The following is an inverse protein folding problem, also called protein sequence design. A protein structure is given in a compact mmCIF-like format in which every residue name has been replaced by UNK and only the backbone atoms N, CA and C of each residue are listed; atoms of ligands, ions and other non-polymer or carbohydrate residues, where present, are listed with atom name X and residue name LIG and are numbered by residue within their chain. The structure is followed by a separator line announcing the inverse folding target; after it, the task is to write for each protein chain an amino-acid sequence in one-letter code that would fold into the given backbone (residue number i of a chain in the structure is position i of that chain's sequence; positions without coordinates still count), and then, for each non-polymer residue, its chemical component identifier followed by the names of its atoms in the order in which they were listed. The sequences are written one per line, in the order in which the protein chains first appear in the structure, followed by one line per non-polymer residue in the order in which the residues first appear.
data_IF_081578368980
#
_entry.id   IF_081578368980
#
_cell.length_a   1.000
_cell.length_b   1.000
_cell.length_c   1.000
_cell.angle_alpha   90.00
_cell.angle_beta   90.00
_cell.angle_gamma   90.00
#
_symmetry.space_group_name_H-M   'P 1'
#
loop_
_entity.id
_entity.type
_entity.pdbx_description
1 polymer ?
#
# COMPACT_ATOMS: atom_id res chain seq x y z
N UNK A 1 13.24 68.54 -43.67
CA UNK A 1 12.50 69.08 -42.46
C UNK A 1 11.54 67.95 -42.65
N UNK A 2 11.48 67.31 -41.88
CA UNK A 2 10.22 66.35 -41.32
C UNK A 2 10.62 65.16 -40.57
N UNK A 3 10.19 64.78 -39.76
CA UNK A 3 10.65 63.64 -38.48
C UNK A 3 9.59 62.18 -39.20
N UNK A 4 10.61 61.68 -38.47
CA UNK A 4 9.50 60.52 -37.44
C UNK A 4 10.42 58.76 -38.10
N UNK A 5 10.22 58.15 -37.44
CA UNK A 5 10.12 57.83 -35.58
C UNK A 5 10.25 56.24 -35.43
N UNK A 6 10.97 56.14 -34.54
CA UNK A 6 11.85 55.08 -34.00
C UNK A 6 10.48 53.65 -33.91
N UNK A 7 11.46 52.31 -34.66
CA UNK A 7 11.03 51.17 -34.43
C UNK A 7 11.86 50.03 -33.87
N UNK A 8 11.55 50.50 -32.09
CA UNK A 8 12.14 49.06 -31.26
C UNK A 8 11.66 48.10 -31.24
N UNK A 9 12.43 46.91 -32.02
CA UNK A 9 12.04 45.57 -32.66
C UNK A 9 11.98 45.23 -31.01
N UNK A 10 11.04 44.64 -30.39
CA UNK A 10 10.94 43.73 -29.09
C UNK A 10 10.68 42.59 -29.71
N UNK A 11 12.24 42.02 -28.99
CA UNK A 11 11.69 40.53 -28.85
C UNK A 11 10.72 40.38 -27.78
N UNK A 12 10.03 39.19 -28.65
CA UNK A 12 8.84 38.52 -27.48
C UNK A 12 9.92 37.17 -27.10
N UNK A 13 10.79 37.55 -26.23
CA UNK A 13 10.60 36.20 -25.60
C UNK A 13 9.81 35.77 -25.38
N UNK A 14 8.85 34.61 -26.02
CA UNK A 14 8.19 33.58 -25.12
C UNK A 14 8.89 32.95 -24.25
N UNK A 15 8.78 33.45 -23.07
CA UNK A 15 8.93 32.82 -21.65
C UNK A 15 7.77 31.66 -21.83
N UNK A 16 8.01 30.04 -22.16
CA UNK A 16 7.73 29.17 -21.73
C UNK A 16 7.36 29.83 -20.12
N UNK A 17 6.29 29.56 -19.51
CA UNK A 17 5.70 29.63 -18.16
C UNK A 17 6.00 27.71 -18.43
N UNK A 18 6.85 27.37 -18.07
CA UNK A 18 6.95 26.25 -17.81
C UNK A 18 5.43 26.06 -16.91
N UNK A 19 4.53 25.00 -16.49
CA UNK A 19 3.27 24.62 -15.87
C UNK A 19 4.06 24.84 -14.92
N UNK A 20 3.71 25.50 -13.98
CA UNK A 20 3.58 25.49 -12.17
C UNK A 20 3.50 23.96 -11.91
N UNK A 21 4.49 23.30 -12.01
CA UNK A 21 5.12 21.66 -11.35
C UNK A 21 3.75 21.48 -9.98
N UNK A 22 3.07 20.83 -10.81
CA UNK A 22 1.66 20.34 -9.80
C UNK A 22 2.26 19.50 -8.56
N UNK A 23 2.18 20.04 -6.91
CA UNK A 23 2.56 20.10 -6.20
C UNK A 23 1.98 18.57 -5.84
N UNK A 24 2.60 17.64 -5.31
CA UNK A 24 2.07 16.29 -4.87
C UNK A 24 1.69 16.41 -3.36
N UNK A 25 0.46 16.39 -2.87
CA UNK A 25 0.18 16.46 -2.16
C UNK A 25 -0.49 14.75 -0.90
N UNK A 26 -0.75 14.96 0.10
CA UNK A 26 -0.60 13.78 0.74
C UNK A 26 -2.04 12.40 0.37
N UNK A 27 -3.31 13.59 0.33
CA UNK A 27 -4.49 12.90 -0.56
C UNK A 27 -4.09 12.28 -1.69
N UNK A 28 -3.02 12.09 -2.59
CA UNK A 28 -2.54 12.05 -4.08
C UNK A 28 -1.75 10.37 -3.19
N UNK A 29 -0.94 10.63 -2.30
CA UNK A 29 -0.35 9.37 -1.62
C UNK A 29 -1.06 8.42 -1.24
N UNK A 30 -2.48 8.73 -0.37
CA UNK A 30 -2.87 7.87 0.50
C UNK A 30 -4.35 8.13 0.12
N UNK A 31 -5.34 7.83 -0.81
CA UNK A 31 -6.75 7.90 -1.50
C UNK A 31 -7.68 7.46 -0.38
N UNK A 32 -8.52 7.91 0.10
CA UNK A 32 -9.97 6.91 0.94
C UNK A 32 -11.24 7.39 -0.27
N UNK A 33 -11.78 5.89 -0.03
CA UNK A 33 -12.95 5.80 -0.84
C UNK A 33 -13.93 5.61 0.17
N UNK A 34 -14.92 6.70 0.30
CA UNK A 34 -16.02 7.34 0.79
C UNK A 34 -16.96 6.43 1.17
N UNK A 35 -17.79 5.65 0.11
CA UNK A 35 -19.14 4.93 -0.11
C UNK A 35 -19.55 4.08 -0.83
N UNK A 36 -19.66 2.84 -0.80
CA UNK A 36 -20.68 1.82 -1.70
C UNK A 36 -21.23 1.93 -2.91
N UNK A 37 -21.55 3.66 -2.70
CA UNK A 37 -22.74 4.51 -4.15
C UNK A 37 -21.69 5.78 -4.59
N UNK A 38 -21.04 6.42 -4.27
CA UNK A 38 -20.34 7.02 -4.71
C UNK A 38 -18.85 6.94 -5.65
N UNK A 39 -18.40 6.24 -4.95
CA UNK A 39 -17.13 5.79 -5.70
C UNK A 39 -16.40 4.77 -5.55
N UNK A 40 -17.36 3.72 -5.11
CA UNK A 40 -17.27 2.53 -4.63
C UNK A 40 -16.46 1.65 -6.59
N UNK A 41 -15.51 1.15 -5.88
CA UNK A 41 -14.82 0.20 -7.10
C UNK A 41 -15.38 -1.94 -6.33
N UNK A 42 -16.40 -2.48 -7.06
CA UNK A 42 -16.35 -3.83 -5.96
C UNK A 42 -15.18 -4.45 -6.67
N UNK A 43 -14.85 -5.68 -6.11
CA UNK A 43 -13.50 -6.90 -6.44
C UNK A 43 -14.10 -7.11 -7.50
N UNK A 44 -15.39 -7.40 -7.79
CA UNK A 44 -16.04 -7.62 -9.34
C UNK A 44 -16.08 -6.98 -10.57
N UNK A 45 -15.06 -5.91 -10.16
CA UNK A 45 -15.41 -4.74 -11.60
C UNK A 45 -14.10 -5.34 -11.92
N UNK A 46 -14.48 -5.39 -13.53
CA UNK A 46 -13.93 -5.35 -14.89
C UNK A 46 -12.98 -4.04 -14.65
N UNK A 47 -11.90 -4.04 -15.41
CA UNK A 47 -10.87 -3.05 -15.77
C UNK A 47 -11.59 -2.49 -17.26
N UNK A 48 -11.01 -1.44 -17.77
CA UNK A 48 -11.33 -0.95 -18.91
C UNK A 48 -10.56 -1.80 -19.96
N UNK A 49 -9.69 -3.01 -19.71
CA UNK A 49 -9.46 -4.24 -21.09
C UNK A 49 -10.11 -5.35 -20.58
N UNK A 50 -11.15 -5.27 -19.60
CA UNK A 50 -11.71 -6.77 -19.75
C UNK A 50 -11.32 -7.37 -18.24
N UNK A 51 -10.08 -7.35 -18.29
CA UNK A 51 -9.58 -7.81 -17.22
C UNK A 51 -9.93 -7.89 -15.49
N UNK A 52 -10.01 -9.06 -14.67
CA UNK A 52 -10.39 -8.76 -13.40
C UNK A 52 -9.35 -7.78 -12.52
N UNK A 53 -9.83 -7.09 -11.66
CA UNK A 53 -9.05 -6.57 -10.98
C UNK A 53 -8.40 -6.95 -9.94
N UNK A 54 -9.41 -8.38 -8.96
CA UNK A 54 -9.16 -8.71 -8.29
C UNK A 54 -9.86 -10.47 -8.81
N UNK A 55 -8.94 -11.43 -9.42
CA UNK A 55 -9.44 -12.80 -9.79
C UNK A 55 -9.74 -13.10 -8.43
N UNK A 56 -11.07 -14.11 -9.26
CA UNK A 56 -11.79 -15.18 -8.09
C UNK A 56 -11.11 -16.11 -7.76
N UNK A 57 -9.99 -16.63 -8.34
CA UNK A 57 -9.23 -17.37 -7.94
C UNK A 57 -8.34 -17.58 -6.59
N UNK A 58 -7.99 -16.34 -6.34
CA UNK A 58 -7.21 -15.27 -5.30
C UNK A 58 -7.82 -15.47 -4.07
N UNK A 59 -9.18 -14.89 -4.15
CA UNK A 59 -10.30 -15.18 -3.37
C UNK A 59 -11.04 -16.67 -2.66
N UNK A 60 -10.37 -17.60 -3.54
CA UNK A 60 -11.16 -19.16 -3.09
C UNK A 60 -9.67 -19.45 -2.38
N UNK A 61 -8.51 -19.04 -2.85
CA UNK A 61 -6.87 -19.49 -2.28
C UNK A 61 -7.25 -18.23 -0.73
N UNK A 62 -8.06 -17.71 -0.96
CA UNK A 62 -7.87 -16.54 0.45
C UNK A 62 -8.58 -17.34 1.72
N UNK A 63 -9.87 -17.76 0.71
CA UNK A 63 -11.17 -18.65 1.55
C UNK A 63 -10.82 -20.29 2.11
N UNK A 64 -9.98 -20.74 1.10
CA UNK A 64 -8.97 -22.28 1.42
C UNK A 64 -8.07 -22.17 3.15
N UNK A 65 -7.51 -20.62 3.12
CA UNK A 65 -6.86 -20.56 4.12
C UNK A 65 -6.95 -20.47 5.04
N UNK A 66 -8.47 -19.70 5.67
CA UNK A 66 -9.05 -19.28 6.97
C UNK A 66 -9.78 -20.30 6.88
N UNK A 67 -10.32 -21.42 6.42
CA UNK A 67 -11.01 -22.71 6.32
C UNK A 67 -9.97 -23.56 7.24
N UNK A 68 -8.49 -23.48 7.31
CA UNK A 68 -7.28 -24.16 8.12
C UNK A 68 -7.03 -23.19 9.25
N UNK A 69 -7.47 -22.10 9.71
CA UNK A 69 -6.97 -21.17 10.88
C UNK A 69 -8.57 -21.30 11.44
N UNK A 70 -8.09 -20.71 13.17
CA UNK A 70 -8.97 -20.63 14.04
C UNK A 70 -10.32 -19.60 13.52
N UNK A 71 -10.18 -19.03 12.39
CA UNK A 71 -11.66 -18.33 11.83
C UNK A 71 -12.41 -19.48 10.70
N UNK A 72 -11.70 -20.53 10.27
CA UNK A 72 -12.56 -21.51 9.41
C UNK A 72 -13.72 -20.81 8.53
N UNK A 73 -14.42 -21.57 8.28
CA UNK A 73 -15.43 -21.35 7.19
C UNK A 73 -16.14 -19.52 7.75
N UNK A 74 -15.92 -19.07 8.32
CA UNK A 74 -17.30 -17.77 8.70
C UNK A 74 -16.85 -17.08 7.87
N UNK A 75 -15.84 -16.31 7.13
CA UNK A 75 -15.64 -15.58 6.01
C UNK A 75 -16.12 -15.52 4.68
N UNK A 76 -16.32 -17.15 4.31
CA UNK A 76 -17.20 -17.87 3.13
C UNK A 76 -18.41 -17.09 3.52
N UNK A 77 -19.23 -17.97 4.64
CA UNK A 77 -20.40 -17.70 5.32
C UNK A 77 -21.05 -16.36 5.16
N UNK A 78 -20.44 -15.08 5.80
CA UNK A 78 -20.66 -14.26 6.24
C UNK A 78 -20.22 -13.28 4.94
N UNK A 79 -19.27 -12.73 4.09
CA UNK A 79 -18.76 -12.00 3.24
C UNK A 79 -18.28 -12.87 2.07
N UNK A 80 -19.27 -12.46 1.17
CA UNK A 80 -19.58 -13.43 -0.48
C UNK A 80 -18.35 -12.55 -1.42
N UNK A 81 -17.84 -12.95 -2.37
CA UNK A 81 -17.02 -12.26 -2.88
C UNK A 81 -17.19 -10.84 -3.35
N UNK A 82 -19.01 -10.87 -3.99
CA UNK A 82 -19.50 -9.08 -4.25
C UNK A 82 -19.34 -8.37 -3.61
N UNK A 83 -19.21 -8.68 -2.15
CA UNK A 83 -19.33 -8.03 -0.92
C UNK A 83 -18.40 -6.99 -0.74
N UNK A 84 -17.09 -7.65 -1.48
CA UNK A 84 -15.48 -6.71 -1.21
C UNK A 84 -15.50 -5.58 -2.32
N UNK A 85 -14.95 -4.45 -1.79
CA UNK A 85 -15.07 -3.19 -2.15
C UNK A 85 -13.31 -2.76 -1.97
N UNK A 86 -13.07 -2.16 -3.16
CA UNK A 86 -12.05 -1.44 -2.68
C UNK A 86 -12.24 -0.38 -1.83
N UNK A 87 -11.34 0.12 -0.82
CA UNK A 87 -11.93 1.09 0.72
C UNK A 87 -10.77 1.93 0.45
N UNK A 88 -9.69 1.72 -0.18
CA UNK A 88 -8.34 2.14 0.07
C UNK A 88 -7.06 2.00 -1.21
N UNK A 89 -6.08 2.85 -1.47
CA UNK A 89 -5.40 2.91 -2.24
C UNK A 89 -4.26 3.91 -1.71
N UNK A 90 -2.64 2.99 -1.74
CA UNK A 90 -1.51 4.14 -1.30
C UNK A 90 -0.65 3.90 -2.15
N UNK A 91 -0.14 5.16 -3.10
CA UNK A 91 1.36 5.44 -3.70
C UNK A 91 2.15 5.37 -3.14
N UNK A 92 3.29 3.98 -3.31
CA UNK A 92 4.53 4.09 -2.71
C UNK A 92 5.56 4.74 -4.08
N UNK A 93 5.89 5.95 -4.19
CA UNK A 93 7.42 6.08 -5.14
C UNK A 93 8.28 5.54 -4.85
N UNK A 94 8.70 4.86 -3.61
CA UNK A 94 9.97 4.17 -3.13
C UNK A 94 10.18 3.39 -2.02
N UNK A 95 9.67 2.21 -2.22
CA UNK A 95 9.67 0.86 -0.95
C UNK A 95 10.90 0.16 -0.91
N UNK A 96 11.54 0.10 0.17
CA UNK A 96 13.27 -0.53 0.13
C UNK A 96 12.89 -2.03 -0.52
N UNK A 97 14.06 -2.32 -1.70
CA UNK A 97 13.77 -3.97 -2.02
C UNK A 97 14.39 -4.65 -0.67
N UNK A 98 15.65 -4.11 0.00
CA UNK A 98 16.38 -4.57 0.81
C UNK A 98 15.54 -5.01 2.32
N UNK A 99 15.68 -5.74 3.26
CA UNK A 99 14.54 -6.25 4.32
C UNK A 99 15.47 -5.95 5.97
N UNK A 100 16.24 -5.22 5.62
CA UNK A 100 16.59 -4.36 6.81
C UNK A 100 16.14 -2.59 6.40
N UNK A 101 15.63 -1.67 7.02
CA UNK A 101 15.99 -0.53 7.50
C UNK A 101 16.62 0.21 6.85
N UNK A 102 18.56 -0.46 7.19
CA UNK A 102 19.46 0.20 6.84
C UNK A 102 20.14 0.25 5.29
N UNK A 103 19.58 -1.61 5.18
CA UNK A 103 20.15 -1.66 3.35
C UNK A 103 19.36 -0.35 2.18
N UNK A 104 19.98 0.77 2.30
CA UNK A 104 20.12 1.80 1.68
C UNK A 104 18.63 1.96 0.96
N UNK A 105 17.49 2.17 1.92
CA UNK A 105 16.23 2.15 1.97
C UNK A 105 15.18 3.60 0.71
N UNK A 106 16.12 4.46 0.22
CA UNK A 106 16.61 5.90 0.04
C UNK A 106 16.70 5.59 -1.92
N UNK A 107 17.80 4.35 -2.08
CA UNK A 107 18.24 3.88 -3.49
C UNK A 107 18.06 3.21 -3.98
N UNK A 108 17.97 1.93 -3.43
CA UNK A 108 17.52 1.07 -3.16
C UNK A 108 16.10 0.29 -3.43
N UNK A 109 15.39 1.22 -4.05
CA UNK A 109 13.81 1.10 -3.86
C UNK A 109 13.04 0.63 -5.05
N UNK A 110 12.13 0.61 -4.52
CA UNK A 110 10.71 0.01 -5.81
C UNK A 110 9.49 0.73 -5.68
N UNK A 111 9.33 1.55 -7.15
CA UNK A 111 7.57 2.16 -6.95
C UNK A 111 6.56 0.95 -6.74
N UNK A 112 5.47 1.15 -5.84
CA UNK A 112 4.55 0.21 -5.50
C UNK A 112 2.83 0.82 -5.72
N UNK A 113 2.36 0.06 -5.89
CA UNK A 113 0.67 0.52 -5.52
C UNK A 113 0.14 -0.11 -4.44
N UNK A 114 -0.52 0.35 -3.52
CA UNK A 114 -1.13 -1.39 -2.60
C UNK A 114 -2.58 -0.87 -2.45
N UNK A 115 -3.33 -1.90 -1.97
CA UNK A 115 -4.85 -1.77 -2.40
C UNK A 115 -5.32 -3.04 -0.87
N UNK A 116 -6.67 -1.89 -0.61
CA UNK A 116 -7.13 -2.33 0.25
C UNK A 116 -8.15 -2.66 -0.15
N UNK A 117 -8.64 -4.03 0.40
CA UNK A 117 -10.14 -4.47 -0.33
C UNK A 117 -10.86 -5.07 1.01
N UNK A 118 -12.46 -4.26 1.00
CA UNK A 118 -12.57 -4.63 2.37
C UNK A 118 -14.26 -5.37 2.22
N UNK A 119 -14.67 -6.14 2.97
CA UNK A 119 -16.36 -6.42 2.79
C UNK A 119 -17.08 -5.80 2.92
N UNK A 120 -18.00 -5.15 2.35
CA UNK A 120 -19.35 -3.75 2.75
C UNK A 120 -20.82 -4.86 2.50
N UNK A 121 -20.77 -5.40 3.69
CA UNK A 121 -22.47 -5.61 3.54
C UNK A 121 -23.50 -4.93 3.80
N UNK A 122 -24.66 -4.76 3.06
CA UNK A 122 -25.64 -4.06 2.81
C UNK A 122 -26.99 -4.66 3.42
N UNK A 123 -27.58 -3.33 3.95
CA UNK A 123 -29.13 -3.85 4.92
C UNK A 123 -28.58 -4.78 5.87
N UNK A 124 -27.72 -4.77 6.91
CA UNK A 124 -27.29 -6.17 7.86
C UNK A 124 -28.29 -5.54 9.34
N UNK A 125 -28.83 -6.35 9.53
CA UNK A 125 -29.35 -6.45 10.83
C UNK A 125 -28.61 -7.57 12.17
N UNK A 126 -28.20 -6.73 13.02
CA UNK A 126 -27.26 -7.67 13.80
C UNK A 126 -27.61 -7.07 15.19
N UNK A 127 -28.24 -7.68 16.30
CA UNK A 127 -28.23 -7.40 17.33
C UNK A 127 -29.57 -6.67 17.90
N UNK A 128 -30.70 -6.80 16.87
CA UNK A 128 -31.75 -5.48 16.45
C UNK A 128 -31.28 -4.12 16.29
N UNK A 129 -29.66 -3.86 15.79
CA UNK A 129 -29.85 -2.60 14.79
C UNK A 129 -29.73 -2.73 13.79
N UNK A 130 -30.01 -1.92 13.13
CA UNK A 130 -29.87 -1.52 11.04
C UNK A 130 -28.73 -1.26 10.55
N UNK A 131 -27.69 -1.49 9.70
CA UNK A 131 -26.84 -1.28 9.24
C UNK A 131 -27.14 -1.11 7.28
N UNK A 132 -27.52 0.10 7.16
CA UNK A 132 -27.36 0.28 5.27
C UNK A 132 -26.25 -0.16 4.44
N UNK A 133 -25.39 -0.06 5.39
CA UNK A 133 -23.58 -0.46 5.04
C UNK A 133 -23.03 -0.85 6.14
N UNK A 134 -22.87 -2.05 6.23
CA UNK A 134 -21.75 -2.19 7.45
C UNK A 134 -20.25 -2.97 6.88
N UNK A 135 -18.71 -1.91 6.86
CA UNK A 135 -17.93 -2.71 6.87
C UNK A 135 -17.59 -3.81 7.78
N UNK A 136 -17.22 -5.17 6.92
CA UNK A 136 -17.14 -6.23 8.03
C UNK A 136 -15.43 -5.74 8.75
N UNK A 137 -14.94 -6.86 9.76
CA UNK A 137 -13.36 -6.15 10.49
C UNK A 137 -12.78 -7.46 9.79
N UNK A 138 -13.03 -7.45 8.37
CA UNK A 138 -11.98 -8.18 7.74
C UNK A 138 -11.55 -7.15 6.35
N UNK A 139 -10.07 -7.85 5.94
CA UNK A 139 -9.22 -7.13 4.73
C UNK A 139 -8.32 -7.66 4.28
N UNK A 140 -7.95 -7.42 3.15
CA UNK A 140 -7.04 -7.85 1.93
C UNK A 140 -6.41 -7.18 1.12
N UNK A 141 -5.32 -7.37 1.72
CA UNK A 141 -4.45 -6.36 1.36
C UNK A 141 -3.09 -6.71 -0.19
N UNK A 142 -3.35 -5.97 -1.23
CA UNK A 142 -2.79 -6.21 -2.36
C UNK A 142 -1.61 -4.97 -2.44
N UNK A 143 0.00 -5.60 -3.03
CA UNK A 143 0.97 -5.04 -2.96
C UNK A 143 1.43 -5.00 -4.68
N UNK A 144 1.45 -4.09 -5.28
CA UNK A 144 1.80 -4.05 -6.70
C UNK A 144 2.95 -3.29 -7.29
N UNK A 145 3.96 -4.28 -7.93
CA UNK A 145 4.37 -3.82 -8.18
C UNK A 145 5.15 -2.85 -9.73
N UNK A 146 5.28 -1.51 -9.57
CA UNK A 146 5.22 -0.75 -10.85
C UNK A 146 6.46 -1.41 -11.76
N UNK A 147 5.56 -1.87 -12.92
CA UNK A 147 5.86 -2.60 -14.06
C UNK A 147 6.73 -1.61 -15.32
N UNK A 148 8.28 -2.14 -15.15
CA UNK A 148 8.91 -1.08 -15.93
C UNK A 148 8.09 -0.94 -17.86
N UNK A 149 7.98 -1.56 -18.18
CA UNK A 149 7.56 -1.92 -19.41
C UNK A 149 6.11 -0.52 -19.94
N UNK A 150 5.37 -0.29 -18.59
CA UNK A 150 4.22 0.75 -18.85
C UNK A 150 5.34 2.64 -19.63
N UNK A 151 6.53 2.32 -18.95
CA UNK A 151 6.77 3.79 -19.24
C UNK A 151 8.18 4.20 -19.88
N UNK A 152 8.93 2.53 -20.04
CA UNK A 152 10.31 2.53 -20.48
C UNK A 152 9.92 1.67 -21.87
N UNK A 153 10.60 2.00 -22.85
CA UNK A 153 10.87 0.72 -24.25
C UNK A 153 11.39 -0.55 -23.47
N UNK A 154 11.04 -1.49 -24.40
CA UNK A 154 11.02 -2.98 -24.15
C UNK A 154 12.58 -3.28 -23.57
N UNK A 155 13.53 -2.57 -24.08
CA UNK A 155 14.86 -3.29 -23.48
C UNK A 155 14.98 -2.40 -22.57
N UNK A 156 14.99 -1.28 -22.22
CA UNK A 156 15.51 -0.56 -21.41
C UNK A 156 14.84 -1.40 -19.68
N UNK A 157 13.12 -1.77 -20.11
CA UNK A 157 12.33 -2.19 -18.99
C UNK A 157 13.21 -3.86 -18.97
N UNK A 158 13.35 -4.85 -19.57
CA UNK A 158 14.21 -5.67 -19.50
C UNK A 158 14.97 -5.55 -18.32
N UNK A 159 15.91 -4.57 -19.10
CA UNK A 159 17.26 -4.24 -18.11
C UNK A 159 17.09 -3.98 -16.87
N UNK A 160 15.94 -3.09 -16.47
CA UNK A 160 15.79 -2.20 -15.24
C UNK A 160 15.64 -3.38 -13.96
N UNK A 161 14.22 -4.42 -14.89
CA UNK A 161 13.54 -5.60 -14.31
C UNK A 161 14.90 -6.47 -13.74
N UNK A 162 15.89 -6.56 -14.72
CA UNK A 162 16.78 -7.59 -14.36
C UNK A 162 17.81 -7.07 -12.99
N UNK A 163 18.00 -5.68 -13.13
CA UNK A 163 19.26 -5.00 -12.15
C UNK A 163 17.85 -5.12 -11.12
N UNK A 164 16.52 -4.91 -10.92
CA UNK A 164 15.99 -5.10 -9.23
C UNK A 164 15.70 -6.56 -8.86
N UNK A 165 15.67 -7.23 -9.41
CA UNK A 165 15.90 -9.13 -9.60
C UNK A 165 17.33 -9.54 -8.85
N UNK A 166 18.30 -8.79 -9.43
CA UNK A 166 19.33 -8.90 -8.81
C UNK A 166 20.01 -8.05 -7.13
N UNK A 167 19.20 -6.78 -7.50
CA UNK A 167 19.16 -6.17 -5.80
C UNK A 167 17.87 -7.40 -4.85
N UNK A 168 17.06 -7.53 -5.24
CA UNK A 168 16.07 -8.65 -4.40
C UNK A 168 16.87 -9.66 -3.64
N UNK A 169 17.56 -11.00 -5.11
CA UNK A 169 18.48 -11.67 -4.95
C UNK A 169 20.01 -11.61 -3.67
N UNK A 170 20.37 -10.36 -3.83
CA UNK A 170 21.06 -9.89 -3.18
C UNK A 170 20.85 -9.62 -1.32
N UNK A 171 20.13 -9.06 -1.47
CA UNK A 171 19.34 -9.01 0.02
C UNK A 171 18.52 -10.36 0.23
N UNK A 172 18.34 -11.54 -0.42
CA UNK A 172 17.58 -12.61 -0.11
C UNK A 172 18.61 -13.45 0.41
N UNK A 173 19.97 -13.23 -0.12
CA UNK A 173 20.71 -14.48 -0.04
C UNK A 173 21.59 -13.86 1.38
N UNK A 174 21.86 -12.68 1.25
CA UNK A 174 23.37 -12.24 1.76
C UNK A 174 22.83 -11.63 3.56
N UNK A 175 21.63 -11.64 4.17
CA UNK A 175 20.91 -11.53 5.20
C UNK A 175 21.60 -9.85 5.39
N UNK A 176 21.69 -9.15 4.27
CA UNK A 176 22.30 -7.35 4.67
C UNK A 176 24.14 -7.88 5.41
N UNK A 177 24.48 -8.77 5.61
CA UNK A 177 26.10 -8.53 6.01
C UNK A 177 27.34 -8.76 4.92
N UNK A 178 26.82 -8.83 3.92
CA UNK A 178 27.78 -9.13 2.78
C UNK A 178 28.46 -7.13 2.37
N UNK A 179 29.34 -6.82 2.65
CA UNK A 179 30.32 -5.41 2.10
C UNK A 179 29.73 -5.00 0.61
N UNK A 180 29.59 -6.06 0.22
CA UNK A 180 29.56 -5.69 -1.46
C UNK A 180 28.04 -5.00 -1.71
N UNK A 181 28.33 -4.40 -2.95
CA UNK A 181 27.18 -3.50 -3.62
C UNK A 181 26.26 -4.48 -4.68
N UNK A 182 25.36 -5.05 -4.86
CA UNK A 182 24.46 -5.68 -5.56
C UNK A 182 24.43 -5.09 -6.74
N UNK A 183 25.17 -3.98 -7.20
CA UNK A 183 25.24 -3.02 -8.51
C UNK A 183 26.69 -2.50 -8.42
N UNK A 184 26.70 -2.26 -10.04
CA UNK A 184 27.93 -1.47 -9.91
C UNK A 184 27.73 -0.40 -10.03
N UNK A 185 28.62 0.52 -9.64
CA UNK A 185 28.33 2.33 -9.74
C UNK A 185 27.46 2.85 -11.10
N UNK A 186 27.89 2.16 -12.09
CA UNK A 186 27.23 2.40 -13.60
C UNK A 186 25.43 1.88 -13.51
N UNK A 187 25.80 0.69 -12.81
CA UNK A 187 24.84 -0.07 -13.02
C UNK A 187 23.68 0.56 -11.71
N UNK A 188 24.18 1.17 -10.72
CA UNK A 188 22.85 1.68 -9.65
C UNK A 188 22.69 3.24 -10.18
N UNK A 189 23.50 4.01 -10.96
CA UNK A 189 23.12 5.09 -11.46
C UNK A 189 21.91 4.90 -12.82
N UNK A 190 22.03 3.98 -13.49
CA UNK A 190 20.88 3.35 -14.23
C UNK A 190 19.65 2.97 -13.87
N UNK A 191 19.61 2.28 -12.51
CA UNK A 191 19.08 1.44 -11.67
C UNK A 191 18.02 3.50 -11.00
N UNK A 192 18.94 4.12 -10.78
CA UNK A 192 18.17 5.29 -10.56
C UNK A 192 17.29 6.11 -11.61
N UNK A 193 18.14 6.23 -12.60
CA UNK A 193 17.37 7.23 -13.24
C UNK A 193 16.46 6.62 -14.05
N UNK A 194 16.38 5.14 -14.80
CA UNK A 194 14.55 4.43 -15.09
C UNK A 194 13.78 4.32 -14.41
N UNK A 195 14.40 4.38 -13.17
CA UNK A 195 13.48 4.30 -11.73
C UNK A 195 12.96 5.34 -11.83
N UNK A 196 13.72 6.56 -11.39
CA UNK A 196 12.79 7.59 -11.48
C UNK A 196 11.94 8.06 -12.17
N UNK A 197 12.24 7.85 -13.71
CA UNK A 197 11.26 7.98 -14.76
C UNK A 197 9.82 7.67 -14.54
N UNK A 198 9.85 6.69 -14.37
CA UNK A 198 8.63 5.08 -14.34
C UNK A 198 7.95 6.12 -13.07
N UNK A 199 8.75 6.55 -11.92
CA UNK A 199 8.37 7.16 -10.51
C UNK A 199 7.85 8.57 -11.00
N UNK A 200 8.40 9.70 -12.21
CA UNK A 200 7.68 10.88 -12.75
C UNK A 200 6.27 10.37 -13.41
N UNK A 201 6.12 9.18 -14.33
CA UNK A 201 4.72 9.12 -14.98
C UNK A 201 4.10 8.36 -13.91
N UNK A 202 4.11 7.88 -12.76
CA UNK A 202 3.38 7.52 -12.01
C UNK A 202 2.78 8.63 -10.98
N UNK A 203 3.85 9.15 -10.61
CA UNK A 203 3.31 10.48 -9.81
C UNK A 203 2.44 11.70 -11.05
N UNK A 204 2.54 11.63 -12.07
CA UNK A 204 1.97 12.79 -12.92
C UNK A 204 0.46 12.18 -13.51
N UNK A 205 0.81 10.69 -13.22
CA UNK A 205 -0.64 9.89 -13.45
C UNK A 205 -1.45 9.98 -11.95
N UNK A 206 -1.37 10.09 -10.98
CA UNK A 206 -1.84 10.34 -9.51
C UNK A 206 -2.57 11.64 -9.29
N UNK A 207 -1.67 12.74 -10.37
CA UNK A 207 -1.97 13.84 -9.85
C UNK A 207 -3.60 14.36 -11.09
N UNK A 208 -2.90 13.53 -12.01
CA UNK A 208 -4.52 13.34 -12.99
C UNK A 208 -5.97 12.55 -12.72
N UNK A 209 -5.54 12.08 -11.62
CA UNK A 209 -6.91 11.44 -10.77
C UNK A 209 -7.70 12.51 -10.37
N UNK A 210 -6.74 14.00 -10.12
CA UNK A 210 -7.66 15.05 -9.64
C UNK A 210 -8.61 15.67 -10.29
N UNK A 211 -9.46 16.14 -9.51
CA UNK A 211 -10.33 17.03 -10.83
C UNK A 211 -10.11 18.23 -10.86
N UNK A 212 -10.33 18.64 -11.67
CA UNK A 212 -9.52 20.53 -12.27
C UNK A 212 -10.33 21.24 -11.57
N UNK A 213 -11.98 21.12 -11.49
CA UNK A 213 -12.50 22.45 -10.42
C UNK A 213 -12.08 22.29 -9.26
N UNK A 214 -11.19 21.55 -8.75
CA UNK A 214 -10.47 22.01 -7.45
C UNK A 214 -9.08 22.42 -7.02
N UNK A 215 -8.84 23.19 -6.21
CA UNK A 215 -7.51 23.67 -6.30
C UNK A 215 -6.57 22.55 -5.50
N UNK A 216 -5.38 22.92 -5.67
CA UNK A 216 -4.64 22.00 -5.31
C UNK A 216 -4.55 21.41 -4.03
N UNK A 217 -4.88 22.59 -3.21
CA UNK A 217 -5.02 22.80 -1.54
C UNK A 217 -5.42 21.91 -0.87
N UNK A 218 -7.07 21.65 -1.81
CA UNK A 218 -7.71 20.40 -1.60
C UNK A 218 -7.19 19.22 -1.22
N UNK A 219 -6.11 19.11 -1.53
CA UNK A 219 -5.27 17.18 -1.92
C UNK A 219 -4.49 17.65 -0.21
N UNK A 220 -4.02 18.50 0.15
CA UNK A 220 -3.55 18.79 1.59
C UNK A 220 -3.56 17.80 2.14
N UNK A 221 -3.03 17.49 3.32
CA UNK A 221 -3.16 16.77 4.41
C UNK A 221 -4.51 15.55 4.41
N UNK A 222 -4.48 14.53 5.55
CA UNK A 222 -5.10 13.13 5.08
C UNK A 222 -6.65 13.14 5.37
N UNK A 223 -6.98 12.24 4.73
CA UNK A 223 -8.63 11.84 5.10
C UNK A 223 -9.04 11.70 3.46
N UNK A 224 -10.54 12.05 3.34
CA UNK A 224 -11.48 12.33 1.87
C UNK A 224 -10.50 12.87 0.90
N UNK A 225 -10.69 12.97 -0.19
CA UNK A 225 -10.70 13.77 -1.61
C UNK A 225 -12.06 14.64 -1.66
N UNK A 226 -11.67 15.27 -2.61
CA UNK A 226 -12.88 16.82 -2.27
C UNK A 226 -13.75 15.99 -3.62
N UNK A 227 -13.41 15.51 -4.42
CA UNK A 227 -14.15 14.88 -5.22
C UNK A 227 -15.35 13.59 -5.19
N UNK A 228 -15.33 12.58 -3.47
CA UNK A 228 -15.80 11.75 -2.81
C UNK A 228 -17.28 12.59 -2.26
N UNK A 229 -16.99 13.75 -2.34
CA UNK A 229 -18.14 14.57 -1.56
C UNK A 229 -19.64 14.68 -1.87
N UNK A 230 -19.50 14.66 -3.09
CA UNK A 230 -21.13 14.24 -4.36
C UNK A 230 -20.95 13.08 -5.20
N UNK A 231 -22.15 12.35 -5.73
CA UNK A 231 -22.14 11.33 -6.45
C UNK A 231 -22.05 11.74 -7.78
N UNK A 232 -22.01 12.68 -8.65
CA UNK A 232 -21.59 13.49 -9.78
C UNK A 232 -19.83 12.98 -9.62
N UNK A 233 -19.26 13.45 -8.77
CA UNK A 233 -17.95 13.76 -9.03
C UNK A 233 -17.21 12.56 -8.79
N UNK A 234 -17.57 11.83 -7.56
CA UNK A 234 -17.34 10.52 -7.27
C UNK A 234 -17.39 9.56 -7.99
N UNK A 235 -18.54 9.14 -9.51
CA UNK A 235 -18.44 8.81 -10.31
C UNK A 235 -17.27 8.90 -11.30
N UNK A 236 -17.25 10.18 -11.92
CA UNK A 236 -16.20 10.74 -12.76
C UNK A 236 -14.68 10.06 -12.14
N UNK A 237 -14.51 10.86 -10.84
CA UNK A 237 -13.39 10.08 -10.47
C UNK A 237 -13.04 8.62 -10.23
N UNK A 238 -13.85 7.60 -9.96
CA UNK A 238 -14.48 6.21 -9.84
C UNK A 238 -14.11 5.88 -11.13
N UNK A 239 -14.22 6.29 -12.43
CA UNK A 239 -13.73 6.36 -13.74
C UNK A 239 -11.98 6.58 -13.98
N UNK A 240 -11.47 7.27 -13.76
CA UNK A 240 -10.22 7.80 -13.98
C UNK A 240 -10.03 6.63 -12.74
N UNK A 241 -9.98 6.86 -11.35
CA UNK A 241 -9.40 5.50 -11.02
C UNK A 241 -9.01 4.11 -11.41
N UNK A 242 -10.30 3.39 -12.14
CA UNK A 242 -10.25 2.46 -12.66
C UNK A 242 -9.45 2.21 -13.99
N UNK A 243 -9.45 3.63 -14.80
CA UNK A 243 -8.50 3.79 -15.49
C UNK A 243 -6.86 3.50 -15.08
N UNK A 244 -6.63 4.04 -14.50
CA UNK A 244 -5.28 4.22 -13.18
C UNK A 244 -5.07 2.87 -12.89
N UNK A 245 -5.85 2.00 -12.27
CA UNK A 245 -6.12 0.52 -11.58
C UNK A 245 -5.79 0.18 -13.17
N UNK A 246 -6.32 -0.26 -14.05
CA UNK A 246 -6.01 -0.60 -15.05
C UNK A 246 -4.24 -0.56 -15.67
N UNK A 247 -4.06 -0.05 -15.47
CA UNK A 247 -2.51 0.27 -15.93
C UNK A 247 -1.15 -0.42 -14.43
N UNK A 248 -1.87 0.20 -13.63
CA UNK A 248 -0.95 0.38 -12.02
C UNK A 248 -1.22 -1.03 -10.98
N UNK A 249 -2.38 -1.29 -11.00
CA UNK A 249 -2.62 -2.71 -10.24
C UNK A 249 -3.31 -4.27 -11.11
N UNK A 250 -2.84 -4.70 -12.45
CA UNK A 250 -2.45 -5.45 -13.06
C UNK A 250 -2.42 -6.69 -12.07
N UNK A 251 -2.56 -8.24 -12.39
CA UNK A 251 -2.88 -9.45 -11.55
C UNK A 251 -1.43 -9.59 -11.66
N UNK A 252 -0.96 -9.42 -12.80
CA UNK A 252 0.27 -9.73 -13.17
C UNK A 252 1.49 -9.20 -12.57
N UNK A 253 1.31 -8.23 -11.96
CA UNK A 253 2.31 -7.32 -10.98
C UNK A 253 1.64 -7.41 -9.49
N UNK A 254 1.08 -7.76 -9.06
CA UNK A 254 0.77 -8.09 -7.99
C UNK A 254 2.08 -9.05 -7.41
N UNK A 255 2.69 -8.76 -5.74
CA UNK A 255 3.88 -9.21 -5.61
C UNK A 255 3.40 -10.08 -4.09
N UNK A 256 2.74 -9.50 -3.15
CA UNK A 256 2.49 -9.89 -2.20
C UNK A 256 0.11 -9.74 -1.85
N UNK A 257 0.06 -10.39 -1.19
CA UNK A 257 -1.03 -10.13 -0.81
C UNK A 257 -1.11 -11.08 0.78
N UNK A 258 -2.01 -9.88 1.87
CA UNK A 258 -2.00 -10.71 3.06
C UNK A 258 -3.65 -10.76 3.22
N UNK A 259 -4.33 -11.35 3.80
CA UNK A 259 -5.87 -11.18 3.93
C UNK A 259 -5.60 -11.30 5.76
N UNK A 260 -6.73 -10.67 6.52
CA UNK A 260 -6.92 -10.92 7.85
C UNK A 260 -8.59 -11.25 7.85
N UNK A 261 -8.65 -11.67 9.51
CA UNK A 261 -9.92 -11.36 9.77
C UNK A 261 -10.10 -11.62 11.04
N UNK A 262 -11.10 -9.89 11.40
CA UNK A 262 -11.08 -9.89 13.00
C UNK A 262 -12.52 -9.59 13.09
N UNK A 263 -12.41 -10.51 14.47
CA UNK A 263 -14.20 -11.81 14.97
C UNK A 263 -14.87 -10.66 15.32
N UNK A 264 -14.74 -9.42 15.14
CA UNK A 264 -16.52 -8.58 15.38
C UNK A 264 -16.96 -8.75 14.00
N UNK A 265 -17.93 -9.64 14.08
CA UNK A 265 -18.73 -10.22 13.05
C UNK A 265 -19.13 -11.72 13.48
N UNK A 266 -21.30 -11.26 13.67
CA UNK A 266 -21.86 -12.49 13.78
C UNK A 266 -22.20 -13.74 14.78
N UNK A 267 -20.63 -14.36 15.00
CA UNK A 267 -20.47 -15.39 15.84
C UNK A 267 -19.83 -15.04 17.53
N UNK A 268 -20.41 -15.21 18.46
CA UNK A 268 -20.19 -14.71 19.97
C UNK A 268 -19.06 -15.37 20.44
N UNK A 269 -18.72 -16.60 19.62
CA UNK A 269 -17.74 -17.50 20.41
C UNK A 269 -16.45 -17.30 19.74
N UNK A 270 -15.53 -16.42 19.26
CA UNK A 270 -14.75 -16.31 18.54
C UNK A 270 -14.15 -14.86 18.57
N UNK A 271 -14.71 -13.72 19.37
CA UNK A 271 -14.60 -12.25 19.79
C UNK A 271 -12.96 -11.73 19.78
N UNK A 272 -12.64 -12.79 20.14
CA UNK A 272 -10.97 -11.91 20.09
C UNK A 272 -10.03 -12.65 19.80
N UNK A 273 -10.17 -13.77 18.77
CA UNK A 273 -9.09 -14.15 17.87
C UNK A 273 -9.03 -13.36 16.49
N UNK A 274 -7.93 -13.22 16.07
CA UNK A 274 -7.43 -12.33 15.07
C UNK A 274 -6.45 -13.57 14.45
N UNK A 275 -6.54 -13.60 12.87
CA UNK A 275 -5.86 -14.45 11.77
C UNK A 275 -5.75 -13.61 11.26
N UNK A 276 -4.12 -13.60 10.82
CA UNK A 276 -3.44 -13.39 9.28
C UNK A 276 -2.99 -14.19 8.56
N UNK A 277 -3.03 -14.00 7.26
CA UNK A 277 -2.74 -14.70 6.48
C UNK A 277 -1.54 -14.17 5.39
N UNK A 278 -0.37 -14.65 4.49
CA UNK A 278 0.17 -14.11 4.24
C UNK A 278 0.22 -14.80 2.21
N UNK A 279 0.36 -14.47 1.45
CA UNK A 279 0.74 -14.65 0.14
C UNK A 279 1.71 -14.33 -0.58
N UNK A 280 2.37 -15.24 -1.25
CA UNK A 280 3.82 -14.86 -2.61
C UNK A 280 2.50 -14.65 -3.65
N UNK A 281 3.03 -14.03 -4.77
CA UNK A 281 2.45 -13.86 -6.00
C UNK A 281 3.68 -13.89 -6.97
N UNK A 282 2.44 -14.61 -7.94
CA UNK A 282 3.94 -15.28 -9.34
C UNK A 282 2.75 -15.20 -10.14
N UNK A 283 3.16 -14.83 -11.32
CA UNK A 283 2.50 -14.65 -12.92
C UNK A 283 1.05 -15.04 -12.79
N UNK A 284 0.35 -13.49 -11.94
CA UNK A 284 -0.90 -13.45 -11.85
C UNK A 284 -1.60 -14.43 -10.57
N UNK A 285 -0.87 -15.50 -10.14
CA UNK A 285 -1.48 -16.28 -9.39
C UNK A 285 -1.13 -16.03 -8.19
N UNK A 286 -1.40 -16.84 -6.79
CA UNK A 286 -1.30 -16.23 -5.51
C UNK A 286 -0.80 -17.86 -4.40
N UNK A 287 -0.11 -18.04 -3.89
CA UNK A 287 0.40 -18.98 -2.77
C UNK A 287 0.64 -18.64 -1.70
N UNK A 288 0.22 -19.65 -0.95
CA UNK A 288 0.56 -19.47 0.30
C UNK A 288 2.11 -19.08 0.84
N UNK A 289 2.10 -18.29 1.69
CA UNK A 289 3.97 -17.83 1.91
C UNK A 289 3.53 -17.51 3.73
N UNK A 290 5.37 -17.86 4.33
CA UNK A 290 5.08 -17.49 5.67
C UNK A 290 5.39 -16.29 5.85
N UNK A 291 4.87 -15.66 7.07
CA UNK A 291 4.85 -14.86 7.84
C UNK A 291 6.25 -14.49 8.40
N UNK A 292 7.43 -14.06 8.27
CA UNK A 292 9.07 -14.26 8.77
C UNK A 292 8.70 -12.45 9.34
N UNK A 293 9.27 -12.65 10.40
CA UNK A 293 9.96 -11.72 11.16
C UNK A 293 11.25 -12.00 10.98
N UNK A 294 11.75 -10.23 10.98
CA UNK A 294 13.41 -9.99 10.43
C UNK A 294 14.10 -9.33 11.08
N UNK A 295 15.48 -9.35 11.73
CA UNK A 295 15.70 -8.44 12.54
C UNK A 295 16.11 -7.31 11.54
N UNK A 296 16.10 -6.12 12.21
CA UNK A 296 16.11 -4.85 12.11
C UNK A 296 17.47 -4.45 11.60
N UNK A 297 18.59 -5.51 12.04
CA UNK A 297 19.89 -4.69 11.95
C UNK A 297 20.00 -5.55 9.93
N UNK A 298 19.98 -6.52 10.21
CA UNK A 298 21.00 -7.50 8.74
C UNK A 298 19.87 -8.10 8.25
N UNK A 299 18.20 -8.11 8.28
CA UNK A 299 17.18 -8.37 7.69
C UNK A 299 17.37 -10.16 7.53
N UNK A 300 17.90 -10.56 8.26
CA UNK A 300 17.68 -11.89 8.56
C UNK A 300 16.22 -12.50 9.23
N UNK A 301 15.85 -14.05 8.44
CA UNK A 301 14.19 -13.91 9.30
C UNK A 301 15.12 -14.49 11.12
N UNK A 302 14.41 -14.28 11.87
CA UNK A 302 14.75 -14.44 13.14
C UNK A 302 13.17 -14.66 13.98
N UNK A 303 12.10 -14.91 13.45
CA UNK A 303 11.02 -15.73 13.55
C UNK A 303 9.97 -15.98 12.29
N UNK A 304 9.46 -17.25 12.09
CA UNK A 304 8.09 -17.82 11.38
C UNK A 304 7.73 -18.45 12.03
N UNK A 305 6.27 -17.25 11.51
CA UNK A 305 4.91 -17.46 11.98
C UNK A 305 4.01 -18.59 11.57
N UNK A 306 4.67 -19.00 10.00
CA UNK A 306 4.87 -19.93 9.18
C UNK A 306 3.13 -19.09 8.22
N UNK A 307 2.21 -19.66 7.64
CA UNK A 307 1.38 -19.24 6.42
C UNK A 307 0.20 -18.37 6.87
N UNK A 308 0.05 -18.86 8.77
CA UNK A 308 -1.33 -17.98 9.47
C UNK A 308 -0.63 -18.02 10.76
N UNK A 309 -0.53 -16.56 11.05
CA UNK A 309 -0.61 -15.73 12.61
C UNK A 309 -1.57 -15.37 13.12
N UNK A 310 -1.71 -15.86 14.29
CA UNK A 310 -2.94 -15.32 15.39
C UNK A 310 -2.70 -14.76 16.58
N UNK A 311 -3.33 -13.66 16.23
CA UNK A 311 -3.05 -12.54 17.46
C UNK A 311 -4.37 -12.77 18.29
N UNK A 312 -4.59 -11.96 19.17
CA UNK A 312 -5.12 -11.33 19.75
C UNK A 312 -5.55 -9.90 20.66
N UNK A 313 -6.54 -9.32 21.27
CA UNK A 313 -6.64 -7.82 21.33
C UNK A 313 -5.09 -7.63 22.17
N UNK A 314 -5.30 -8.28 23.21
CA UNK A 314 -4.16 -8.09 23.90
C UNK A 314 -2.62 -8.72 23.99
N UNK A 315 -2.80 -9.62 23.28
CA UNK A 315 -1.60 -10.41 23.26
C UNK A 315 -1.24 -10.68 21.24
N UNK A 316 0.11 -10.53 21.33
CA UNK A 316 0.36 -11.36 19.48
C UNK A 316 0.37 -12.24 19.76
N UNK A 317 0.65 -13.16 18.42
CA UNK A 317 0.79 -14.26 18.14
C UNK A 317 1.71 -15.24 19.22
N UNK A 318 0.53 -15.94 19.77
CA UNK A 318 1.30 -16.95 21.07
C UNK A 318 3.04 -17.56 21.16
N UNK A 319 3.20 -17.72 19.58
CA UNK A 319 4.35 -18.47 19.19
C UNK A 319 5.76 -17.19 19.42
N UNK A 320 5.47 -16.17 19.52
CA UNK A 320 6.50 -15.57 19.93
C UNK A 320 6.62 -14.88 21.23
N UNK A 321 6.10 -14.99 22.20
CA UNK A 321 5.78 -15.11 23.61
C UNK A 321 6.70 -15.91 24.11
N UNK A 322 6.49 -17.32 23.64
CA UNK A 322 7.02 -19.20 23.92
C UNK A 322 8.58 -19.01 22.91
N UNK A 323 8.84 -17.96 22.07
CA UNK A 323 9.78 -17.86 21.35
C UNK A 323 11.60 -17.95 22.43
N UNK A 324 12.28 -18.98 21.75
CA UNK A 324 13.23 -18.84 22.67
C UNK A 324 14.80 -18.58 21.70
N UNK A 325 15.02 -17.31 22.11
CA UNK A 325 15.80 -16.73 20.82
C UNK A 325 17.37 -16.12 21.60
N UNK A 326 18.38 -16.59 20.92
CA UNK A 326 18.99 -15.25 21.41
C UNK A 326 19.55 -13.91 21.97
N UNK A 327 19.81 -13.64 23.01
CA UNK A 327 19.67 -12.35 23.32
C UNK A 327 19.93 -11.39 22.75
N UNK A 328 20.45 -11.55 21.58
CA UNK A 328 19.84 -10.26 20.20
C UNK A 328 19.10 -10.09 19.53
N UNK A 329 18.54 -11.47 19.38
CA UNK A 329 17.64 -11.55 18.52
C UNK A 329 16.35 -11.66 18.97
N UNK A 330 16.28 -11.82 20.65
CA UNK A 330 15.23 -11.30 21.13
C UNK A 330 14.61 -9.85 21.44
N UNK A 331 16.15 -9.10 21.58
CA UNK A 331 15.98 -7.61 21.35
C UNK A 331 15.65 -7.26 20.09
N UNK A 332 15.45 -7.15 19.01
CA UNK A 332 15.02 -7.08 17.73
C UNK A 332 13.98 -7.80 17.65
N UNK A 333 13.28 -8.67 17.66
CA UNK A 333 12.20 -9.25 18.20
C UNK A 333 11.43 -8.11 18.93
N UNK A 334 11.58 -7.99 20.11
CA UNK A 334 10.90 -6.86 21.16
C UNK A 334 11.01 -5.59 20.42
N UNK A 335 11.04 -5.26 19.18
CA UNK A 335 11.52 -3.92 18.82
C UNK A 335 10.43 -3.84 17.49
N UNK A 336 10.21 -5.30 16.83
CA UNK A 336 9.52 -5.65 15.68
C UNK A 336 7.80 -5.56 15.98
N UNK A 337 7.68 -6.34 17.23
CA UNK A 337 6.59 -6.84 17.73
C UNK A 337 6.34 -6.28 19.17
N UNK A 338 4.83 -6.15 19.12
CA UNK A 338 4.07 -6.00 20.82
C UNK A 338 3.75 -6.76 21.58
N UNK A 339 4.76 -7.23 22.26
CA UNK A 339 4.61 -8.53 23.20
C UNK A 339 4.31 -7.70 24.58
N UNK A 340 2.70 -8.59 25.04
CA UNK A 340 2.48 -8.20 26.25
C UNK A 340 2.20 -7.10 26.64
N UNK A 341 1.69 -6.18 25.67
CA UNK A 341 1.07 -4.54 25.49
C UNK A 341 2.01 -3.69 25.52
N UNK A 342 3.28 -3.96 25.71
CA UNK A 342 4.32 -2.61 25.90
C UNK A 342 4.67 -2.34 24.46
N UNK A 343 4.32 -1.04 24.69
CA UNK A 343 4.49 0.49 24.03
C UNK A 343 5.75 0.58 23.40
N UNK A 344 6.79 -0.08 23.48
CA UNK A 344 8.14 0.48 23.33
C UNK A 344 8.47 -0.21 21.49
N UNK A 345 8.23 -1.05 21.31
CA UNK A 345 7.82 -1.45 19.46
C UNK A 345 7.04 -0.01 18.74
N UNK A 346 6.15 0.47 19.11
CA UNK A 346 5.25 1.54 19.09
C UNK A 346 5.55 2.37 18.25
N UNK A 347 6.56 2.87 18.99
CA UNK A 347 7.61 4.14 17.78
C UNK A 347 8.06 3.61 16.96
N UNK A 348 8.47 2.12 17.24
CA UNK A 348 9.71 1.95 16.00
C UNK A 348 8.86 1.57 14.63
N UNK A 349 7.46 1.01 15.14
CA UNK A 349 6.68 -0.02 14.12
C UNK A 349 5.74 1.48 13.29
N UNK A 350 5.96 2.57 13.74
CA UNK A 350 4.75 3.67 13.50
C UNK A 350 6.15 3.95 12.20
N UNK A 351 7.22 4.04 12.30
CA UNK A 351 8.40 4.22 10.96
C UNK A 351 9.08 3.37 10.07
N UNK A 352 8.60 3.40 9.47
CA UNK A 352 9.54 2.58 8.03
C UNK A 352 10.66 2.60 8.25
N UNK A 353 11.49 4.08 8.59
CA UNK A 353 13.07 3.62 8.57
C UNK A 353 13.32 3.13 9.36
N UNK A 354 12.73 2.90 10.62
CA UNK A 354 13.07 1.83 12.00
C UNK A 354 12.77 0.63 11.98
N UNK A 355 11.29 0.00 11.37
CA UNK A 355 10.89 -1.17 10.89
C UNK A 355 9.79 -1.30 9.90
N UNK A 356 10.15 -2.21 9.02
CA UNK A 356 9.96 -2.01 7.62
C UNK A 356 8.37 -3.56 8.15
N UNK A 357 7.40 -2.71 6.92
CA UNK A 357 6.24 -3.94 7.56
C UNK A 357 6.55 -5.21 6.82
N UNK A 358 7.54 -5.76 6.29
CA UNK A 358 7.95 -7.04 6.66
C UNK A 358 8.42 -7.53 7.33
N UNK A 359 9.32 -6.97 8.67
CA UNK A 359 9.93 -7.28 9.65
C UNK A 359 9.07 -6.88 11.15
N UNK A 360 7.54 -6.89 10.45
CA UNK A 360 6.85 -6.82 12.22
C UNK A 360 5.74 -7.68 11.61
N UNK A 361 5.17 -8.19 13.31
CA UNK A 361 3.65 -9.20 12.87
C UNK A 361 2.59 -7.90 11.95
N UNK A 362 1.73 -8.70 11.67
CA UNK A 362 0.52 -7.63 11.54
C UNK A 362 0.10 -7.16 13.02
N UNK A 363 -0.45 -8.31 13.61
CA UNK A 363 -1.11 -8.35 14.82
C UNK A 363 -0.76 -7.21 15.79
N UNK A 364 0.65 -6.96 15.39
CA UNK A 364 1.52 -5.23 15.85
C UNK A 364 1.23 -4.43 15.54
N UNK A 365 1.15 -4.43 13.72
CA UNK A 365 0.71 -3.35 13.35
C UNK A 365 -0.58 -2.52 13.38
N UNK A 366 -1.29 -3.92 14.04
CA UNK A 366 -2.93 -3.71 14.10
C UNK A 366 -3.06 -3.00 15.18
N UNK A 367 -2.56 -3.39 16.55
CA UNK A 367 -2.79 -3.20 17.81
C UNK A 367 -2.06 -1.39 18.12
N UNK A 368 -1.35 -0.68 17.50
CA UNK A 368 -0.75 0.46 17.67
C UNK A 368 -1.98 1.57 17.30
N UNK A 369 -3.23 0.91 16.08
CA UNK A 369 -4.30 1.50 16.06
C UNK A 369 -5.00 1.95 17.61
N UNK A 370 -5.66 3.24 17.29
CA UNK A 370 -6.14 3.47 18.47
C UNK A 370 -7.47 2.53 18.52
N UNK A 371 -7.78 2.36 19.86
CA UNK A 371 -9.50 1.66 20.14
C UNK A 371 -10.47 1.89 19.43
N UNK A 372 -10.55 3.06 18.78
CA UNK A 372 -11.64 3.47 18.02
C UNK A 372 -11.43 3.34 16.56
N UNK A 373 -9.96 2.63 15.96
CA UNK A 373 -9.94 2.56 14.85
C UNK A 373 -10.32 0.84 14.26
N UNK A 374 -11.76 1.15 13.56
CA UNK A 374 -12.12 0.32 12.93
C UNK A 374 -10.89 -0.16 11.90
N UNK A 375 -10.56 -1.39 11.57
CA UNK A 375 -9.39 -1.83 10.99
C UNK A 375 -9.05 -1.11 9.14
N UNK A 376 -10.04 -0.63 9.05
CA UNK A 376 -10.45 0.06 7.37
C UNK A 376 -10.99 1.38 7.36
N UNK A 377 -10.31 2.26 8.49
CA UNK A 377 -10.75 3.65 8.21
C UNK A 377 -9.76 4.58 7.50
N UNK A 378 -9.21 3.98 6.17
CA UNK A 378 -8.94 4.31 5.11
C UNK A 378 -10.55 4.31 4.06
N UNK A 379 -11.47 3.77 4.57
CA UNK A 379 -12.81 4.22 3.88
C UNK A 379 -13.71 4.83 5.23
N UNK A 380 -14.74 5.86 5.00
CA UNK A 380 -15.53 6.38 5.62
C UNK A 380 -17.08 5.50 5.59
N UNK A 381 -17.42 4.85 6.56
CA UNK A 381 -18.84 4.13 6.37
C UNK A 381 -20.45 4.70 7.16
N UNK A 382 -21.38 5.16 6.82
CA UNK A 382 -22.48 5.97 7.66
C UNK A 382 -21.79 6.62 8.57
N UNK A 383 -21.70 7.57 8.48
CA UNK A 383 -21.65 9.27 9.48
C UNK A 383 -19.97 8.81 10.33
N UNK A 384 -19.17 7.31 9.79
CA UNK A 384 -18.27 7.24 10.91
C UNK A 384 -17.01 8.68 10.38
N UNK A 385 -16.27 8.99 11.59
CA UNK A 385 -14.91 10.19 11.35
C UNK A 385 -13.60 8.93 10.59
N UNK A 386 -12.98 9.68 8.99
CA UNK A 386 -12.33 9.31 8.63
C UNK A 386 -11.11 9.01 9.28
N UNK A 387 -10.24 8.10 9.68
CA UNK A 387 -9.29 7.72 10.34
C UNK A 387 -7.90 7.29 10.30
N UNK A 388 -6.84 8.10 9.88
CA UNK A 388 -5.86 7.48 8.84
C UNK A 388 -4.53 7.02 10.09
N UNK A 389 -3.80 5.58 10.03
CA UNK A 389 -2.93 5.16 11.06
C UNK A 389 -1.49 5.62 10.86
N UNK A 390 -1.32 5.95 12.14
CA UNK A 390 0.21 7.19 12.15
C UNK A 390 1.11 6.08 11.43
N UNK A 391 1.09 4.77 11.02
CA UNK A 391 2.08 4.59 10.32
C UNK A 391 1.73 5.09 8.93
N UNK A 392 0.79 4.96 8.50
CA UNK A 392 0.66 5.47 6.70
C UNK A 392 0.64 7.42 6.89
N UNK A 393 0.06 7.96 8.09
CA UNK A 393 0.76 9.31 7.84
C UNK A 393 2.17 9.47 7.89
N UNK A 394 2.97 8.57 8.45
CA UNK A 394 4.37 8.76 8.18
C UNK A 394 4.56 8.24 7.11
N UNK A 395 4.34 7.66 6.48
CA UNK A 395 5.04 6.59 5.17
C UNK A 395 4.85 7.63 4.15
N UNK A 396 3.82 8.16 3.91
CA UNK A 396 3.29 9.39 3.06
C UNK A 396 3.92 10.55 3.26
N UNK A 397 4.41 10.82 4.44
CA UNK A 397 5.53 11.75 4.61
C UNK A 397 6.73 11.99 3.91
N UNK A 398 7.40 10.42 4.46
CA UNK A 398 8.56 9.38 4.07
C UNK A 398 8.74 10.06 2.48
N UNK A 399 7.39 9.34 1.61
CA UNK A 399 7.24 9.39 0.26
C UNK A 399 7.63 10.67 0.05
N UNK A 400 6.66 12.10 0.44
CA UNK A 400 7.11 13.35 0.18
C UNK A 400 8.27 14.15 -0.02
N UNK A 401 8.75 13.11 1.30
CA UNK A 401 9.98 14.06 1.79
C UNK A 401 11.02 13.31 0.13
N UNK A 402 10.86 11.72 0.23
CA UNK A 402 11.84 11.18 -0.68
C UNK A 402 11.48 11.83 -1.86
N UNK A 403 10.82 12.39 -2.48
CA UNK A 403 9.78 12.91 -3.81
C UNK A 403 10.55 14.35 -4.34
N UNK A 404 10.64 15.30 -3.19
CA UNK A 404 11.09 16.08 -3.29
C UNK A 404 12.93 16.34 -3.42
N UNK A 405 13.44 15.24 -3.08
CA UNK A 405 14.80 15.38 -3.40
C UNK A 405 15.06 14.96 -4.66
N UNK A 406 14.44 14.25 -5.04
CA UNK A 406 14.74 13.30 -6.71
C UNK A 406 14.81 14.00 -7.99
N UNK A 407 14.83 15.45 -7.60
CA UNK A 407 15.00 16.14 -9.08
C UNK A 407 14.52 15.75 -10.33
N UNK A 408 13.03 15.23 -9.99
CA UNK A 408 12.17 14.57 -11.06
C UNK A 408 11.04 15.05 -12.28
N UNK A 409 11.70 14.88 -13.29
CA UNK A 409 10.84 16.01 -14.37
C UNK A 409 9.20 15.50 -14.44
N UNK A 410 8.45 16.29 -13.81
CA UNK A 410 7.06 15.87 -13.97
C UNK A 410 6.57 16.53 -15.18
N UNK A 411 6.23 15.86 -16.33
CA UNK A 411 5.48 16.48 -17.45
C UNK A 411 4.26 15.83 -17.83
N UNK A 412 3.50 16.75 -17.57
CA UNK A 412 2.12 16.65 -17.96
C UNK A 412 1.13 16.08 -19.24
#
# INVERSE_FOLDING_TARGET
MKNFSASLGLLLMAYWSQPAMSQIHEKDLSVILSHPNIDSVSISSSLHNGAQLFPFQWYQQVLQSFARSGIGRAVEQENRFDHWQLVAMRVDPCNPLGNSPHDSSQILCWPQVRLVWQPIVRNLNVGGRFFQSYADDRAIHGIYDLNPALDLGSEEAAYLQGLRNRVVQFFAQNNGLNPLHPLTFEEEEDFIRLRNRMVSSLVARVINLRDQRFSSQNYRGHGLRPEVSNFEMGNQFRSRLLSFLTSYAQPSNLSALTAFSLPAGRSPARINVWDFLSFSARNGAIFPANVVIRSLHDGRPIFNLGHISNARVQVDDQRLERARLPSNDFNDLFDSVMIHGRRHAAQNIINANRVLTKNTSCGSCHRINQPGFNFHNLSRLEGTAVNVSSRVINDVRINLAWLSQQNLNISN
#
